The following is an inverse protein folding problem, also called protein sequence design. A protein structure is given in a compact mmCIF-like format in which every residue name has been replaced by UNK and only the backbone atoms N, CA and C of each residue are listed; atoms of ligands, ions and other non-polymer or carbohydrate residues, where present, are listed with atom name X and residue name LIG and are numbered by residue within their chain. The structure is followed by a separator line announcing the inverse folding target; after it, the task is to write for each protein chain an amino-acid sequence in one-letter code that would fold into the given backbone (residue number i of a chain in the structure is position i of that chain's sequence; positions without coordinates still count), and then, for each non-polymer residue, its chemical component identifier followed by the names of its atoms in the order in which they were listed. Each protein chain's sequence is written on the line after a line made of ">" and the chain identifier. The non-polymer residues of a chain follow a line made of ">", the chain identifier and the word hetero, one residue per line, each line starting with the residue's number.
data_IF_330732525732
#
_entry.id   IF_330732525732
#
_cell.length_a   1.000
_cell.length_b   1.000
_cell.length_c   1.000
_cell.angle_alpha   90.00
_cell.angle_beta   90.00
_cell.angle_gamma   90.00
#
_symmetry.space_group_name_H-M   'P 1'
#
loop_
_entity.id
_entity.type
_entity.pdbx_description
1 polymer ?
#
# COMPACT_ATOMS: atom_id res chain seq x y z
N UNK A 1 -76.78 25.75 28.12
CA UNK A 1 -76.05 25.81 28.86
C UNK A 1 -74.22 25.68 28.39
N UNK A 2 -74.03 26.58 28.06
CA UNK A 2 -72.19 26.61 27.03
C UNK A 2 -71.44 25.18 27.62
N UNK A 3 -70.68 25.10 26.06
CA UNK A 3 -69.58 23.55 26.40
C UNK A 3 -68.92 24.44 25.50
N UNK A 4 -67.76 25.19 25.20
CA UNK A 4 -66.97 25.89 24.61
C UNK A 4 -65.58 24.15 24.50
N UNK A 5 -65.40 24.03 22.79
CA UNK A 5 -64.94 23.49 22.71
C UNK A 5 -63.41 24.59 21.98
N UNK A 6 -62.58 24.53 22.50
CA UNK A 6 -60.83 24.64 22.44
C UNK A 6 -60.75 23.89 21.40
N UNK A 7 -60.38 24.25 20.41
CA UNK A 7 -59.07 23.26 19.33
C UNK A 7 -57.82 24.09 19.27
N UNK A 8 -57.07 23.59 19.62
CA UNK A 8 -55.47 24.30 19.33
C UNK A 8 -55.31 23.51 18.00
N UNK A 9 -54.69 24.56 17.43
CA UNK A 9 -53.75 24.27 15.96
C UNK A 9 -52.52 24.33 16.12
N UNK A 10 -51.49 23.17 16.36
CA UNK A 10 -50.42 23.17 16.64
C UNK A 10 -49.69 22.92 15.14
N UNK A 11 -49.17 24.62 14.94
CA UNK A 11 -48.73 24.41 13.50
C UNK A 11 -47.48 24.05 13.62
N UNK A 12 -47.34 23.30 12.93
CA UNK A 12 -45.61 22.55 12.82
C UNK A 12 -45.30 23.55 11.89
N UNK A 13 -44.29 24.01 11.74
CA UNK A 13 -43.04 24.62 11.60
C UNK A 13 -42.64 23.48 11.18
N UNK A 14 -42.79 23.16 9.58
CA UNK A 14 -41.61 22.04 8.32
C UNK A 14 -40.67 22.93 8.21
N UNK A 15 -39.92 22.75 8.72
CA UNK A 15 -37.88 23.04 8.09
C UNK A 15 -37.74 22.18 7.44
N UNK A 16 -37.83 22.43 6.23
CA UNK A 16 -37.26 21.96 4.80
C UNK A 16 -36.18 22.09 4.82
N UNK A 17 -35.45 20.94 5.68
CA UNK A 17 -33.60 20.76 5.30
C UNK A 17 -33.70 20.37 3.81
N UNK A 18 -33.27 21.54 3.14
CA UNK A 18 -32.74 21.31 1.96
C UNK A 18 -31.06 20.19 2.05
N UNK A 19 -31.16 19.27 1.44
CA UNK A 19 -30.24 18.06 1.58
C UNK A 19 -29.42 17.88 0.06
N UNK A 20 -28.61 18.94 0.29
CA UNK A 20 -27.71 19.18 -1.14
C UNK A 20 -26.97 17.82 -1.20
N UNK A 21 -26.92 16.90 -2.25
CA UNK A 21 -26.07 16.32 -3.05
C UNK A 21 -24.62 16.47 -2.38
N UNK A 22 -24.11 15.86 -1.37
CA UNK A 22 -22.52 16.09 -0.96
C UNK A 22 -22.80 16.12 0.77
N UNK A 23 -23.77 16.80 1.37
CA UNK A 23 -23.82 16.77 2.54
C UNK A 23 -23.22 15.14 3.24
N UNK A 24 -23.99 13.86 2.94
CA UNK A 24 -23.80 12.91 3.50
C UNK A 24 -22.35 12.63 3.57
N UNK A 25 -21.72 12.80 2.38
CA UNK A 25 -19.95 12.42 2.51
C UNK A 25 -19.47 13.44 3.59
N UNK A 26 -19.81 15.27 3.72
CA UNK A 26 -19.55 15.71 4.63
C UNK A 26 -19.91 15.27 6.05
N UNK A 27 -21.10 14.32 6.43
CA UNK A 27 -21.23 13.97 7.86
C UNK A 27 -20.84 12.45 8.04
N UNK A 28 -20.09 11.65 7.08
CA UNK A 28 -19.50 10.51 7.08
C UNK A 28 -18.11 11.34 7.77
N UNK A 29 -17.72 11.53 7.32
CA UNK A 29 -15.79 12.74 7.43
C UNK A 29 -15.94 13.41 8.83
N UNK A 30 -17.37 13.61 9.56
CA UNK A 30 -17.61 14.21 11.08
C UNK A 30 -17.79 13.30 12.08
N UNK A 31 -18.17 11.62 11.49
CA UNK A 31 -18.82 11.21 12.35
C UNK A 31 -17.80 9.63 12.39
N UNK A 32 -16.52 9.42 11.90
CA UNK A 32 -15.62 9.37 12.60
C UNK A 32 -15.16 9.71 13.99
N UNK A 33 -15.39 8.92 15.26
CA UNK A 33 -15.08 9.69 15.99
C UNK A 33 -13.43 9.62 16.54
N UNK A 34 -13.25 11.09 16.86
CA UNK A 34 -11.72 11.43 17.48
C UNK A 34 -11.41 10.23 17.46
N UNK A 35 -10.71 9.12 17.03
CA UNK A 35 -8.98 8.81 17.38
C UNK A 35 -8.83 8.13 18.98
N UNK A 36 -8.42 7.16 18.89
CA UNK A 36 -7.31 6.47 19.63
C UNK A 36 -6.14 7.85 19.53
N UNK A 37 -6.34 8.87 20.81
CA UNK A 37 -5.42 9.35 20.72
C UNK A 37 -3.98 8.44 20.60
N UNK A 38 -3.69 8.88 19.28
CA UNK A 38 -2.25 8.13 19.14
C UNK A 38 -0.50 8.67 20.28
N UNK A 39 -0.71 7.88 20.65
CA UNK A 39 0.53 8.16 21.95
C UNK A 39 1.46 9.29 22.44
N UNK A 40 1.75 9.27 20.65
CA UNK A 40 3.06 10.26 20.84
C UNK A 40 2.96 11.18 19.11
N UNK A 41 3.14 12.54 19.49
CA UNK A 41 3.27 13.25 18.16
C UNK A 41 3.96 12.72 16.71
N UNK A 42 3.76 12.42 15.57
CA UNK A 42 4.55 12.03 14.83
C UNK A 42 5.45 13.22 14.24
N UNK A 43 7.03 12.29 14.19
CA UNK A 43 8.08 13.02 14.29
C UNK A 43 8.07 13.08 13.16
N UNK A 44 8.99 14.64 12.31
CA UNK A 44 9.34 14.86 11.11
C UNK A 44 10.99 13.86 10.77
N UNK A 45 11.11 14.06 9.14
CA UNK A 45 12.31 12.80 8.76
C UNK A 45 12.93 13.01 7.83
N UNK A 46 14.12 13.21 7.54
CA UNK A 46 15.38 13.88 6.79
C UNK A 46 15.04 14.99 7.05
N UNK A 47 15.35 15.89 5.94
CA UNK A 47 15.67 17.70 6.04
C UNK A 47 14.47 17.91 6.29
N UNK A 48 13.36 17.75 6.64
CA UNK A 48 12.22 18.58 7.41
C UNK A 48 12.52 18.56 8.56
N UNK A 49 13.46 18.06 9.35
CA UNK A 49 13.12 18.18 10.76
C UNK A 49 14.19 19.09 11.12
N UNK A 50 14.98 19.70 10.06
CA UNK A 50 15.68 21.03 10.78
C UNK A 50 15.47 22.27 9.92
N UNK A 51 14.62 22.13 8.35
CA UNK A 51 14.10 23.25 7.62
C UNK A 51 12.92 23.98 8.58
N UNK A 52 13.24 25.27 8.14
CA UNK A 52 11.98 25.94 8.54
C UNK A 52 11.18 26.06 7.34
N UNK A 53 9.92 26.83 7.73
CA UNK A 53 8.79 26.58 7.00
C UNK A 53 8.63 27.45 5.91
N UNK A 54 9.53 28.33 6.21
CA UNK A 54 9.94 29.59 5.28
C UNK A 54 11.05 28.95 4.08
N UNK A 55 11.46 27.91 4.23
CA UNK A 55 12.62 26.90 3.40
C UNK A 55 12.15 25.80 2.57
N UNK A 56 10.87 25.18 2.85
CA UNK A 56 9.90 24.44 2.35
C UNK A 56 9.48 24.79 0.84
N UNK A 57 9.58 23.75 0.08
CA UNK A 57 8.76 23.77 -1.55
C UNK A 57 7.54 23.39 -1.37
N UNK A 58 7.05 23.40 -2.24
CA UNK A 58 4.98 23.25 -1.97
C UNK A 58 5.26 21.73 -1.76
N UNK A 59 6.30 21.02 -2.60
CA UNK A 59 6.37 19.19 -2.11
C UNK A 59 6.44 19.30 -0.86
N UNK A 60 7.50 20.02 -0.39
CA UNK A 60 8.63 19.81 1.08
C UNK A 60 7.08 19.88 1.98
N UNK A 61 6.44 20.81 1.46
CA UNK A 61 4.78 21.69 2.64
C UNK A 61 3.97 20.30 2.91
N UNK A 62 3.67 20.08 1.99
CA UNK A 62 2.87 18.79 1.55
C UNK A 62 2.88 17.70 2.05
N UNK A 63 4.55 17.21 1.94
CA UNK A 63 4.62 16.05 2.92
C UNK A 63 5.02 16.14 3.94
N UNK A 64 5.16 17.66 4.59
CA UNK A 64 5.36 17.92 6.00
C UNK A 64 3.73 17.38 6.45
N UNK A 65 2.98 18.10 5.71
CA UNK A 65 1.45 18.08 6.13
C UNK A 65 0.86 16.80 6.36
N UNK A 66 1.17 15.76 5.13
CA UNK A 66 1.11 14.27 5.24
C UNK A 66 1.38 13.66 6.64
N UNK A 67 2.93 14.10 6.81
CA UNK A 67 3.52 13.20 7.59
C UNK A 67 3.29 13.57 9.33
N UNK A 68 2.28 14.46 9.46
CA UNK A 68 1.81 15.20 10.70
C UNK A 68 0.11 15.27 10.60
N UNK A 69 -0.39 14.38 9.89
CA UNK A 69 -1.59 13.60 9.21
C UNK A 69 -2.63 14.90 9.41
N UNK A 70 -2.33 16.15 8.56
CA UNK A 70 -2.58 17.50 8.16
C UNK A 70 -3.25 17.38 6.81
N UNK A 71 -2.57 16.22 5.81
CA UNK A 71 -3.45 16.27 4.60
C UNK A 71 -3.47 14.80 4.24
N UNK A 72 -4.26 14.93 3.49
CA UNK A 72 -4.52 12.73 2.95
C UNK A 72 -3.30 12.90 2.09
N UNK A 73 -2.59 11.41 2.56
CA UNK A 73 -1.90 11.03 1.57
C UNK A 73 -2.46 10.19 0.09
N UNK A 74 -3.81 10.05 -0.02
CA UNK A 74 -3.99 9.69 -1.52
C UNK A 74 -4.13 11.05 -2.33
N UNK A 75 -4.67 10.91 -3.82
CA UNK A 75 -4.87 11.90 -4.67
C UNK A 75 -5.85 11.05 -5.54
N UNK A 76 -6.89 11.74 -5.91
CA UNK A 76 -7.44 11.18 -7.14
C UNK A 76 -7.37 12.26 -8.29
N UNK A 77 -5.99 13.23 -8.44
CA UNK A 77 -5.79 13.78 -9.72
C UNK A 77 -5.10 12.71 -10.92
N UNK A 78 -5.39 12.34 -11.99
CA UNK A 78 -4.91 11.49 -13.22
C UNK A 78 -5.04 12.42 -14.08
N UNK A 79 -3.39 12.71 -14.67
CA UNK A 79 -3.12 12.52 -16.23
C UNK A 79 -3.81 11.52 -17.67
N UNK A 80 -5.14 11.82 -17.66
CA UNK A 80 -5.36 11.93 -18.68
C UNK A 80 -5.15 12.03 -20.08
N UNK A 81 -4.16 12.70 -20.79
CA UNK A 81 -3.22 12.65 -21.92
C UNK A 81 -2.47 11.86 -22.14
N UNK A 82 -2.25 11.89 -23.48
CA UNK A 82 -0.78 11.05 -24.14
C UNK A 82 0.26 11.70 -23.58
N UNK A 83 1.30 10.95 -22.95
CA UNK A 83 2.56 10.98 -23.03
C UNK A 83 2.89 12.80 -23.78
N UNK A 84 3.80 13.31 -23.28
CA UNK A 84 4.71 14.40 -24.18
C UNK A 84 5.28 14.25 -25.24
N UNK A 85 4.97 12.90 -26.14
CA UNK A 85 6.04 12.18 -26.71
C UNK A 85 6.91 11.38 -25.55
N UNK A 86 7.98 10.19 -26.60
CA UNK A 86 8.88 9.50 -26.03
C UNK A 86 9.11 10.32 -24.75
N UNK A 87 10.47 9.47 -23.87
CA UNK A 87 11.42 9.94 -22.97
C UNK A 87 12.60 10.69 -23.76
N UNK A 88 12.98 10.40 -25.18
CA UNK A 88 13.86 11.20 -25.41
C UNK A 88 13.53 12.71 -26.12
N UNK A 89 12.36 13.32 -26.07
CA UNK A 89 11.58 14.53 -26.87
C UNK A 89 12.00 15.38 -25.81
N UNK A 90 12.21 16.54 -26.05
CA UNK A 90 12.17 17.86 -25.39
C UNK A 90 11.38 18.23 -24.44
N UNK A 91 9.86 18.01 -25.41
CA UNK A 91 8.91 18.21 -24.41
C UNK A 91 8.75 16.71 -22.67
N UNK A 92 9.28 15.83 -22.87
CA UNK A 92 9.24 15.08 -21.97
C UNK A 92 10.09 15.35 -21.22
N UNK A 93 11.19 15.79 -21.47
CA UNK A 93 12.74 16.11 -20.77
C UNK A 93 12.24 17.48 -20.05
N UNK A 94 11.16 18.07 -19.70
CA UNK A 94 11.08 19.32 -19.45
C UNK A 94 10.34 19.21 -18.29
N UNK A 95 9.19 17.98 -18.75
CA UNK A 95 8.75 17.20 -17.46
C UNK A 95 9.33 16.18 -16.60
N UNK A 96 9.72 16.42 -15.33
CA UNK A 96 10.61 15.47 -14.79
C UNK A 96 9.59 14.39 -14.56
N UNK A 97 8.01 14.12 -14.33
CA UNK A 97 7.20 13.52 -14.44
C UNK A 97 6.46 12.91 -15.65
N UNK A 98 6.98 13.10 -16.54
CA UNK A 98 6.68 12.54 -18.11
C UNK A 98 7.32 11.37 -18.33
N UNK A 99 8.56 11.10 -17.70
CA UNK A 99 9.38 9.68 -17.76
C UNK A 99 8.25 8.55 -16.70
N UNK A 100 8.01 8.99 -15.66
CA UNK A 100 7.06 8.37 -14.64
C UNK A 100 5.97 7.81 -15.50
N UNK A 101 5.06 8.24 -16.48
CA UNK A 101 3.87 8.25 -17.37
C UNK A 101 4.86 6.57 -17.71
N UNK A 102 5.37 6.66 -18.89
CA UNK A 102 5.76 5.71 -19.23
C UNK A 102 6.34 4.70 -18.71
N UNK A 103 7.01 5.03 -17.39
CA UNK A 103 7.35 3.35 -16.30
C UNK A 103 5.67 3.29 -15.82
N UNK A 104 5.25 4.32 -15.09
CA UNK A 104 3.41 3.73 -15.11
C UNK A 104 2.83 2.62 -15.74
N UNK A 105 2.59 2.95 -17.07
CA UNK A 105 2.24 2.07 -18.32
C UNK A 105 2.94 0.40 -18.34
N UNK A 106 4.33 0.29 -18.53
CA UNK A 106 5.23 -0.65 -18.26
C UNK A 106 4.62 -0.99 -16.75
N UNK A 107 4.64 -0.70 -15.84
CA UNK A 107 4.48 -1.19 -14.56
C UNK A 107 3.06 -1.77 -14.57
N UNK A 108 2.03 -1.24 -15.20
CA UNK A 108 0.69 -1.50 -14.64
C UNK A 108 0.61 -2.58 -15.88
N UNK A 109 1.24 -2.45 -16.93
CA UNK A 109 1.03 -3.87 -18.20
C UNK A 109 1.83 -5.20 -17.38
N UNK A 110 2.70 -4.90 -16.36
CA UNK A 110 3.22 -6.25 -15.93
C UNK A 110 2.82 -6.81 -14.77
N UNK A 111 1.91 -5.64 -14.05
CA UNK A 111 1.43 -6.14 -12.68
C UNK A 111 0.00 -6.57 -12.70
N UNK A 112 -0.77 -6.16 -13.47
CA UNK A 112 -2.11 -7.08 -14.11
C UNK A 112 -2.36 -8.24 -14.39
N UNK A 113 -2.53 -9.35 -13.76
CA UNK A 113 -3.20 -10.64 -14.20
C UNK A 113 -4.54 -10.63 -14.84
N UNK A 114 -4.60 -12.03 -15.77
CA UNK A 114 -5.89 -12.04 -17.18
C UNK A 114 -6.96 -12.14 -15.89
N UNK A 115 -6.77 -12.63 -14.73
CA UNK A 115 -8.22 -12.86 -13.65
C UNK A 115 -8.69 -11.49 -13.05
N UNK A 116 -7.85 -9.61 -13.46
CA UNK A 116 -8.30 -8.83 -12.95
C UNK A 116 -7.89 -9.12 -11.61
N UNK A 117 -7.21 -9.53 -11.22
CA UNK A 117 -6.32 -9.51 -9.74
C UNK A 117 -4.88 -9.14 -10.13
N UNK A 118 -3.92 -8.59 -8.83
CA UNK A 118 -2.61 -8.44 -9.33
C UNK A 118 -2.02 -9.88 -8.86
N UNK A 119 -0.85 -9.49 -10.09
CA UNK A 119 -0.44 -10.71 -9.86
C UNK A 119 0.63 -10.86 -9.34
N UNK A 120 2.31 -11.70 -9.35
CA UNK A 120 3.30 -11.87 -8.15
C UNK A 120 4.34 -10.50 -8.59
N UNK A 121 4.20 -10.09 -9.21
CA UNK A 121 5.22 -9.05 -9.93
C UNK A 121 4.79 -7.81 -9.01
N UNK A 122 3.60 -7.61 -8.81
CA UNK A 122 2.44 -6.20 -8.03
C UNK A 122 2.90 -6.68 -6.87
N UNK A 123 3.02 -7.74 -6.21
CA UNK A 123 2.83 -8.12 -4.98
C UNK A 123 4.34 -8.29 -4.39
N UNK A 124 5.41 -8.37 -5.25
CA UNK A 124 6.61 -8.77 -4.87
C UNK A 124 7.17 -7.02 -4.54
N UNK A 125 6.26 -5.58 -5.59
CA UNK A 125 6.97 -4.81 -5.77
C UNK A 125 6.49 -4.44 -4.10
N UNK A 126 5.34 -4.11 -3.75
CA UNK A 126 4.72 -3.92 -2.58
C UNK A 126 6.01 -4.57 -1.34
N UNK A 127 6.22 -5.13 -1.37
CA UNK A 127 6.95 -6.06 -0.43
C UNK A 127 8.51 -5.42 -1.02
N UNK A 128 9.06 -5.15 -1.87
CA UNK A 128 10.26 -4.84 -2.43
C UNK A 128 10.31 -3.26 -1.48
N UNK A 129 9.33 -2.77 -1.82
CA UNK A 129 8.79 -1.42 -1.21
C UNK A 129 9.19 -0.96 0.16
N UNK A 130 8.81 -1.67 0.90
CA UNK A 130 9.23 -1.99 2.88
C UNK A 130 10.62 -2.74 2.71
N UNK A 131 10.92 -3.58 1.91
CA UNK A 131 12.30 -4.17 2.16
C UNK A 131 13.57 -3.36 1.81
N UNK A 132 13.22 -2.22 1.29
CA UNK A 132 14.32 -1.26 1.07
C UNK A 132 14.01 -0.27 2.02
N UNK A 133 12.70 0.49 1.73
CA UNK A 133 12.72 1.32 2.90
C UNK A 133 12.85 1.06 4.58
N UNK A 134 12.34 -0.70 4.92
CA UNK A 134 12.58 -1.08 6.24
C UNK A 134 13.94 -1.05 6.68
N UNK A 135 15.02 -1.01 6.15
CA UNK A 135 16.40 -0.96 6.83
C UNK A 135 16.97 0.36 6.81
N UNK A 136 16.06 1.06 7.81
CA UNK A 136 16.97 1.99 8.44
C UNK A 136 15.75 2.31 9.84
N UNK A 137 16.47 3.30 10.71
CA UNK A 137 16.34 3.80 12.33
C UNK A 137 16.74 5.15 12.54
N UNK A 138 15.81 5.76 13.39
CA UNK A 138 16.26 6.83 13.51
C UNK A 138 17.52 7.24 14.42
N UNK A 139 18.15 6.28 14.64
CA UNK A 139 19.93 6.35 14.96
C UNK A 139 21.00 5.85 14.00
N UNK A 140 20.01 5.36 12.48
CA UNK A 140 20.86 4.82 11.56
C UNK A 140 21.33 6.14 10.67
N UNK A 141 22.55 5.89 10.31
CA UNK A 141 23.35 7.37 9.24
C UNK A 141 23.04 7.48 8.15
N UNK A 142 22.56 5.71 7.58
CA UNK A 142 22.41 5.28 5.99
C UNK A 142 21.42 4.33 6.04
N UNK A 143 20.95 3.94 5.16
CA UNK A 143 19.92 3.07 4.22
C UNK A 143 18.47 3.65 4.62
N UNK A 144 16.93 3.01 4.18
CA UNK A 144 15.91 3.53 4.19
C UNK A 144 15.45 3.43 2.50
N UNK A 145 14.36 3.95 2.08
CA UNK A 145 13.97 4.50 0.81
C UNK A 145 15.21 4.87 -0.25
N UNK A 146 16.08 4.07 -0.53
CA UNK A 146 17.84 4.67 -1.18
C UNK A 146 18.50 3.49 -2.26
N UNK A 147 17.00 2.65 -2.90
CA UNK A 147 17.50 1.34 -3.70
C UNK A 147 18.59 0.43 -3.49
N UNK A 148 19.35 0.96 -2.54
CA UNK A 148 20.29 -0.32 -1.53
C UNK A 148 19.88 -1.85 -2.21
N UNK A 149 18.95 -2.00 -1.50
CA UNK A 149 18.73 -3.51 -1.89
C UNK A 149 18.73 -3.96 -3.06
N UNK A 150 18.63 -3.48 -4.23
CA UNK A 150 18.89 -3.87 -5.60
C UNK A 150 20.50 -3.01 -6.74
N UNK A 151 20.98 -2.15 -5.25
CA UNK A 151 22.15 -1.96 -5.93
C UNK A 151 23.41 -2.39 -5.69
N UNK A 152 23.32 -3.08 -4.31
CA UNK A 152 24.22 -3.90 -3.41
C UNK A 152 24.14 -5.43 -4.00
N UNK A 153 24.59 -5.99 -2.71
CA UNK A 153 24.59 -7.39 -2.57
C UNK A 153 22.96 -7.61 -1.34
N UNK A 154 22.66 -6.75 -0.46
CA UNK A 154 21.32 -6.78 -0.27
C UNK A 154 20.13 -7.84 -0.31
N UNK A 155 19.95 -8.03 -1.51
CA UNK A 155 19.26 -9.08 -2.05
C UNK A 155 19.77 -10.32 -2.20
N UNK A 156 20.44 -10.66 -1.74
CA UNK A 156 21.12 -12.17 -1.06
C UNK A 156 21.25 -12.76 0.59
N UNK A 157 20.63 -11.68 1.36
CA UNK A 157 20.42 -11.63 2.56
C UNK A 157 18.94 -12.79 2.69
N UNK A 158 18.73 -13.11 3.61
CA UNK A 158 17.38 -14.44 4.04
C UNK A 158 16.62 -13.74 4.08
N UNK A 159 16.61 -12.79 4.41
CA UNK A 159 14.93 -11.61 4.63
C UNK A 159 14.60 -11.29 3.80
N UNK A 160 15.25 -11.24 2.50
CA UNK A 160 15.11 -11.21 1.02
C UNK A 160 14.87 -12.50 0.04
N UNK A 161 14.71 -13.08 0.39
CA UNK A 161 14.39 -14.67 -0.33
C UNK A 161 12.72 -14.23 -0.84
N UNK A 162 12.52 -14.76 -1.84
CA UNK A 162 11.43 -14.41 -2.96
C UNK A 162 11.48 -13.08 -3.74
N UNK A 163 12.34 -12.28 -3.07
CA UNK A 163 12.40 -11.28 -4.28
C UNK A 163 12.82 -11.08 -5.50
N UNK A 164 13.55 -12.42 -5.94
CA UNK A 164 14.42 -12.15 -6.93
C UNK A 164 13.94 -12.23 -8.11
N UNK A 165 12.36 -12.20 -8.49
CA UNK A 165 11.97 -12.22 -9.84
C UNK A 165 11.09 -10.42 -9.88
N UNK A 166 10.85 -9.94 -8.79
CA UNK A 166 10.65 -8.56 -8.71
C UNK A 166 11.83 -7.85 -9.15
N UNK A 167 12.95 -8.30 -8.05
CA UNK A 167 14.11 -7.45 -8.29
C UNK A 167 14.95 -7.80 -9.71
N UNK A 168 14.35 -8.59 -10.55
CA UNK A 168 15.02 -8.74 -12.13
C UNK A 168 13.96 -7.90 -13.02
N UNK A 169 13.27 -7.63 -12.59
CA UNK A 169 11.84 -7.15 -13.33
C UNK A 169 12.38 -5.52 -13.13
N UNK A 170 12.78 -5.15 -11.32
CA UNK A 170 12.84 -3.63 -11.35
C UNK A 170 14.31 -3.15 -11.92
N UNK A 171 15.78 -4.11 -12.37
CA UNK A 171 16.76 -3.94 -12.95
C UNK A 171 16.29 -3.74 -14.13
N UNK A 172 15.48 -4.77 -14.51
CA UNK A 172 15.28 -4.60 -16.28
C UNK A 172 14.71 -2.78 -16.38
N UNK A 173 14.08 -2.85 -15.74
CA UNK A 173 13.68 -1.17 -15.95
C UNK A 173 14.34 -0.19 -15.27
N UNK A 174 15.48 -0.36 -14.39
CA UNK A 174 16.21 0.24 -14.62
C UNK A 174 17.09 0.56 -15.66
N UNK A 175 17.55 -0.52 -15.82
CA UNK A 175 18.14 -0.18 -17.24
C UNK A 175 17.87 0.28 -18.60
N UNK A 176 16.26 0.10 -18.34
CA UNK A 176 15.73 1.00 -19.87
C UNK A 176 15.54 2.73 -19.34
N UNK A 177 15.34 2.81 -18.36
CA UNK A 177 15.11 4.33 -17.17
C UNK A 177 16.01 5.07 -16.72
N UNK A 178 16.83 4.19 -16.53
CA UNK A 178 18.39 5.20 -15.66
C UNK A 178 18.72 6.25 -16.45
N UNK A 179 19.01 6.12 -17.46
CA UNK A 179 19.32 7.16 -18.75
C UNK A 179 18.67 8.46 -18.69
N UNK A 180 17.64 8.58 -18.00
CA UNK A 180 16.34 9.82 -17.99
C UNK A 180 16.66 10.14 -16.78
N UNK A 181 17.42 9.60 -15.74
CA UNK A 181 17.36 10.26 -14.27
C UNK A 181 16.59 9.61 -13.20
N UNK A 182 16.49 8.68 -13.70
CA UNK A 182 15.17 7.21 -12.73
C UNK A 182 16.23 7.04 -11.84
N UNK A 183 16.14 6.98 -10.57
CA UNK A 183 17.11 6.45 -9.48
C UNK A 183 16.58 5.08 -9.77
N UNK A 184 17.17 3.61 -8.63
CA UNK A 184 16.33 2.44 -8.58
C UNK A 184 15.38 3.02 -7.03
N UNK A 185 15.87 3.55 -6.36
CA UNK A 185 15.39 4.27 -4.85
C UNK A 185 13.62 4.56 -5.43
N UNK A 186 13.55 5.36 -6.37
CA UNK A 186 12.32 5.98 -6.97
C UNK A 186 11.72 4.73 -7.85
N UNK A 187 12.28 4.08 -8.53
CA UNK A 187 11.89 3.17 -9.31
C UNK A 187 11.16 2.22 -8.57
N UNK A 188 11.83 1.36 -7.12
CA UNK A 188 11.43 0.72 -6.43
C UNK A 188 9.62 1.79 -5.34
N UNK A 189 10.17 2.41 -5.40
CA UNK A 189 8.89 3.06 -4.22
C UNK A 189 7.44 4.08 -5.17
N UNK A 190 8.02 3.99 -6.38
CA UNK A 190 7.14 3.99 -7.53
C UNK A 190 5.89 2.90 -7.89
N UNK A 191 7.10 1.53 -7.97
CA UNK A 191 6.74 0.37 -8.40
C UNK A 191 5.85 -0.03 -7.21
N UNK A 192 5.96 0.18 -6.12
CA UNK A 192 4.79 -0.59 -4.75
C UNK A 192 4.08 0.60 -4.80
N UNK A 193 3.49 1.75 -5.21
CA UNK A 193 2.50 2.86 -4.75
C UNK A 193 1.65 2.45 -6.53
N UNK A 194 2.53 1.85 -7.90
CA UNK A 194 1.50 1.54 -8.85
C UNK A 194 0.90 0.02 -8.62
N UNK A 195 1.44 -0.82 -7.79
CA UNK A 195 1.36 -2.04 -7.42
C UNK A 195 -0.09 -1.58 -6.72
N UNK A 196 0.07 -1.17 -5.68
CA UNK A 196 -0.93 -0.88 -4.91
C UNK A 196 -2.23 -0.65 -5.62
N UNK A 197 -2.00 0.20 -6.73
CA UNK A 197 -3.49 0.51 -7.17
C UNK A 197 -3.84 -0.04 -7.96
N UNK A 198 -2.68 -0.66 -8.86
CA UNK A 198 -3.12 -2.59 -9.95
C UNK A 198 -3.91 -3.21 -8.85
N UNK A 199 -3.33 -3.75 -7.92
CA UNK A 199 -4.42 -4.77 -6.87
C UNK A 199 -5.97 -3.98 -6.92
N UNK A 200 -7.21 -4.55 -7.17
CA UNK A 200 -8.30 -4.08 -7.05
C UNK A 200 -8.69 -3.39 -5.76
N UNK A 201 -9.31 -2.45 -5.39
CA UNK A 201 -9.65 -1.56 -4.13
C UNK A 201 -8.53 -1.16 -4.22
N UNK A 202 -7.19 -1.04 -4.18
CA UNK A 202 -6.43 0.08 -3.95
C UNK A 202 -6.21 0.94 -3.84
N UNK A 203 -5.63 2.41 -2.90
CA UNK A 203 -5.44 3.22 -2.76
C UNK A 203 -4.71 4.36 -4.36
N UNK A 204 -5.04 5.20 -4.52
CA UNK A 204 -3.77 6.30 -5.26
C UNK A 204 -2.97 7.14 -3.91
N UNK A 205 -2.01 6.82 -3.71
CA UNK A 205 -0.78 6.83 -2.82
C UNK A 205 -0.31 8.04 -3.44
N UNK A 206 -0.10 9.35 -2.97
CA UNK A 206 0.66 10.67 -2.99
C UNK A 206 2.01 9.72 -3.71
N UNK A 207 2.90 9.83 -4.56
CA UNK A 207 3.95 9.54 -5.03
C UNK A 207 5.13 10.84 -5.51
N UNK A 208 6.25 10.42 -4.74
CA UNK A 208 7.11 11.71 -4.74
C UNK A 208 8.58 11.10 -5.37
N UNK A 209 9.56 11.84 -6.03
CA UNK A 209 10.41 10.92 -7.06
C UNK A 209 11.62 12.38 -6.67
N UNK A 210 12.92 11.72 -7.33
CA UNK A 210 14.15 12.36 -6.75
C UNK A 210 14.55 12.32 -5.46
N UNK A 211 14.42 10.72 -5.05
CA UNK A 211 16.01 10.05 -4.20
C UNK A 211 16.56 9.45 -4.62
N UNK A 212 17.82 9.86 -4.47
CA UNK A 212 19.26 9.31 -4.23
C UNK A 212 19.58 7.95 -4.13
N UNK A 213 19.83 7.63 -5.23
CA UNK A 213 20.61 6.09 -5.42
C UNK A 213 21.65 5.70 -4.02
N UNK A 214 22.08 4.54 -3.33
CA UNK A 214 23.23 4.59 -2.47
C UNK A 214 23.81 3.35 -2.60
N UNK A 215 24.78 2.96 -2.88
CA UNK A 215 25.58 2.36 -3.34
C UNK A 215 26.43 1.25 -2.04
N UNK A 216 25.75 2.03 -0.86
CA UNK A 216 26.05 1.10 0.26
C UNK A 216 24.80 0.32 0.93
N UNK A 217 24.94 -1.15 0.74
CA UNK A 217 23.96 -1.88 1.46
C UNK A 217 23.85 -1.45 3.10
N UNK A 218 22.27 -1.42 3.32
CA UNK A 218 21.58 -1.01 4.39
C UNK A 218 22.21 -2.05 5.46
N UNK A 219 21.72 -1.19 6.78
CA UNK A 219 21.92 -1.96 7.69
C UNK A 219 21.15 -3.33 7.75
N UNK A 220 21.80 -4.38 8.85
CA UNK A 220 21.63 -5.64 9.19
C UNK A 220 20.70 -5.63 9.94
N UNK A 221 20.06 -6.61 9.87
CA UNK A 221 18.88 -6.94 11.75
C UNK A 221 17.47 -5.91 12.13
N UNK A 222 17.19 -4.97 11.37
CA UNK A 222 15.88 -3.77 10.85
C UNK A 222 14.98 -4.09 10.06
N UNK A 223 14.78 -5.50 9.57
CA UNK A 223 13.60 -6.06 9.41
C UNK A 223 12.79 -7.03 10.12
N UNK A 224 12.05 -7.02 9.94
CA UNK A 224 10.93 -8.17 11.25
C UNK A 224 10.79 -9.61 10.64
N UNK A 225 11.34 -10.56 11.15
CA UNK A 225 10.65 -11.87 11.22
C UNK A 225 9.19 -12.36 11.30
N UNK A 226 8.60 -13.36 10.48
CA UNK A 226 7.84 -14.27 10.49
C UNK A 226 7.48 -14.74 11.80
N UNK A 227 8.56 -14.93 12.91
CA UNK A 227 8.31 -15.87 14.06
C UNK A 227 8.58 -14.42 15.09
N UNK A 228 8.71 -13.24 14.73
CA UNK A 228 8.77 -12.00 15.73
C UNK A 228 7.83 -12.15 16.54
N UNK A 229 8.19 -11.74 18.14
CA UNK A 229 6.98 -11.18 19.06
C UNK A 229 6.86 -9.68 18.49
N UNK A 230 5.24 -9.72 19.07
CA UNK A 230 4.81 -8.09 18.79
C UNK A 230 5.62 -7.40 19.12
N UNK A 231 5.99 -7.20 20.43
CA UNK A 231 7.05 -6.38 21.38
C UNK A 231 8.47 -6.03 20.16
N UNK A 232 9.27 -7.10 19.94
CA UNK A 232 10.00 -6.80 18.87
C UNK A 232 9.92 -5.86 17.93
N UNK A 233 8.73 -6.40 16.92
CA UNK A 233 8.36 -5.55 15.41
C UNK A 233 7.84 -4.28 15.85
N UNK A 234 7.02 -3.90 17.09
CA UNK A 234 6.36 -3.01 17.63
C UNK A 234 7.95 -1.62 17.84
N UNK A 235 8.91 -1.78 18.33
CA UNK A 235 9.93 -1.77 18.87
C UNK A 235 10.61 -1.25 17.52
N UNK A 236 11.01 -2.40 16.35
CA UNK A 236 11.53 -1.86 14.84
C UNK A 236 10.92 -0.79 14.46
N UNK A 237 9.51 -0.62 14.50
CA UNK A 237 8.73 0.60 14.10
C UNK A 237 8.60 1.46 14.82
N UNK A 238 8.71 1.52 15.65
CA UNK A 238 8.71 2.82 16.60
C UNK A 238 10.28 3.54 16.30
N UNK A 239 11.26 2.62 16.51
CA UNK A 239 12.25 3.11 15.78
C UNK A 239 12.54 3.68 14.41
N UNK A 240 11.62 3.55 13.57
CA UNK A 240 11.61 3.59 12.45
C UNK A 240 10.31 5.00 11.97
N UNK A 241 9.72 5.82 13.61
CA UNK A 241 9.30 6.34 13.47
C UNK A 241 7.46 5.98 13.01
N UNK A 242 7.57 5.49 13.11
CA UNK A 242 5.84 4.51 12.54
C UNK A 242 5.64 3.56 14.02
N UNK A 243 4.39 4.54 13.94
CA UNK A 243 3.43 3.85 15.56
C UNK A 243 3.17 2.74 15.38
N UNK A 244 2.23 2.11 16.27
CA UNK A 244 1.31 0.41 16.61
C UNK A 244 0.27 0.94 15.13
N UNK A 245 -0.37 2.18 15.57
CA UNK A 245 -1.50 2.09 14.44
C UNK A 245 -0.83 2.47 13.18
N UNK A 246 -0.03 2.73 12.89
CA UNK A 246 0.16 3.21 11.09
C UNK A 246 1.28 1.51 10.73
N UNK A 247 1.48 0.71 11.68
CA UNK A 247 2.01 -0.22 12.09
C UNK A 247 0.54 -1.74 11.49
N UNK A 248 0.34 -1.40 12.18
CA UNK A 248 -1.57 -2.04 11.98
C UNK A 248 -1.99 -1.96 10.12
N UNK A 249 -1.88 -0.76 9.92
CA UNK A 249 -2.39 -0.80 8.84
C UNK A 249 -1.00 -1.28 7.34
N UNK A 250 0.09 -1.31 7.98
CA UNK A 250 1.02 -1.37 6.68
C UNK A 250 0.98 -2.83 6.82
N UNK A 251 0.65 -3.59 7.84
CA UNK A 251 0.66 -5.07 7.90
C UNK A 251 -0.56 -5.82 7.29
N UNK A 252 -1.72 -4.48 7.01
CA UNK A 252 -2.47 -5.06 6.04
C UNK A 252 -2.42 -5.63 4.53
N UNK A 253 -1.00 -5.24 3.96
CA UNK A 253 -0.96 -5.33 2.74
C UNK A 253 -0.06 -6.53 2.44
N UNK A 254 -0.74 -7.52 3.38
CA UNK A 254 -0.58 -8.83 3.28
C UNK A 254 -1.74 -9.68 2.84
N UNK A 255 -3.25 -8.68 2.94
CA UNK A 255 -4.19 -9.18 2.24
C UNK A 255 -4.17 -9.41 0.56
N UNK A 256 -2.96 -8.75 -0.09
CA UNK A 256 -2.76 -9.45 -1.20
C UNK A 256 -1.34 -10.44 -1.48
N UNK A 257 -0.94 -10.85 -0.68
CA UNK A 257 0.11 -11.76 -0.37
C UNK A 257 0.09 -13.32 -0.41
N UNK A 258 1.60 -13.82 -0.70
CA UNK A 258 0.99 -15.29 -0.92
C UNK A 258 3.09 -15.49 -0.83
N UNK A 259 3.02 -16.57 0.31
CA UNK A 259 4.28 -17.54 1.13
C UNK A 259 5.09 -18.43 0.07
N UNK A 260 6.30 -18.25 -0.25
CA UNK A 260 7.09 -19.45 -0.63
C UNK A 260 8.43 -20.35 -0.05
N UNK A 261 8.52 -19.49 1.09
CA UNK A 261 9.75 -19.46 1.38
C UNK A 261 9.50 -19.69 3.06
N UNK A 262 8.21 -19.69 3.89
CA UNK A 262 8.22 -19.53 5.14
C UNK A 262 7.60 -21.13 5.49
N UNK A 263 7.13 -21.81 4.55
CA UNK A 263 6.59 -23.48 4.67
C UNK A 263 6.44 -23.72 3.51
N UNK A 264 7.71 -24.23 3.02
CA UNK A 264 7.72 -24.84 1.26
C UNK A 264 6.78 -25.94 0.95
N UNK A 265 6.51 -26.76 1.99
CA UNK A 265 5.13 -27.73 1.69
C UNK A 265 3.72 -26.93 1.73
N UNK A 266 3.85 -25.47 1.64
CA UNK A 266 2.69 -24.78 1.31
C UNK A 266 3.32 -23.91 0.65
N UNK A 267 3.61 -24.03 -0.58
CA UNK A 267 4.10 -23.30 -1.58
C UNK A 267 2.97 -22.21 -2.05
N UNK A 268 3.04 -21.29 -2.03
CA UNK A 268 1.72 -19.98 -3.14
C UNK A 268 1.00 -19.94 -1.86
N UNK A 269 0.40 -20.45 -0.68
CA UNK A 269 -0.79 -20.40 0.26
C UNK A 269 -0.58 -18.83 0.21
N UNK A 270 -1.71 -18.23 0.15
CA UNK A 270 -1.50 -16.84 0.69
C UNK A 270 -2.21 -16.48 1.92
N UNK A 271 -2.10 -15.45 1.93
CA UNK A 271 -2.71 -14.07 3.61
C UNK A 271 -4.24 -14.48 3.90
N UNK A 272 -4.65 -14.09 2.84
CA UNK A 272 -5.72 -14.40 3.00
C UNK A 272 -6.58 -15.18 1.66
N UNK A 273 -8.01 -15.48 1.84
CA UNK A 273 -9.15 -15.79 0.98
C UNK A 273 -8.99 -14.99 -0.69
N UNK A 274 -8.40 -13.99 -0.78
CA UNK A 274 -8.60 -13.32 -1.91
C UNK A 274 -7.03 -12.24 -2.10
N UNK A 275 -6.01 -13.57 -2.93
CA UNK A 275 -4.98 -12.87 -3.38
C UNK A 275 -4.72 -12.46 -4.16
N UNK A 276 -4.40 -10.94 -4.39
CA UNK A 276 -4.01 -10.14 -5.44
C UNK A 276 -5.49 -9.17 -5.59
N UNK A 277 -6.06 -9.39 -4.54
CA UNK A 277 -7.30 -8.12 -4.02
C UNK A 277 -6.80 -6.85 -2.87
N UNK A 278 -6.63 -5.93 -2.98
CA UNK A 278 -6.24 -5.21 -2.00
C UNK A 278 -7.49 -4.61 -0.93
N UNK A 279 -8.00 -5.41 -0.31
CA UNK A 279 -9.16 -5.84 0.49
C UNK A 279 -9.02 -5.62 2.19
N UNK A 280 -9.45 -5.91 3.19
CA UNK A 280 -9.33 -6.19 4.24
C UNK A 280 -9.97 -7.30 5.08
N UNK A 281 -10.07 -8.30 4.00
CA UNK A 281 -10.11 -9.89 4.73
C UNK A 281 -8.56 -10.23 5.08
N UNK A 282 -7.84 -9.75 4.88
CA UNK A 282 -6.49 -10.57 5.83
C UNK A 282 -6.62 -10.25 7.57
N UNK A 283 -7.58 -8.62 7.87
CA UNK A 283 -7.64 -8.92 9.61
C UNK A 283 -8.35 -9.23 9.85
N UNK A 284 -9.48 -10.43 9.26
CA UNK A 284 -10.47 -10.95 10.13
C UNK A 284 -10.39 -12.40 10.17
N UNK A 285 -9.84 -13.04 8.89
CA UNK A 285 -9.33 -14.26 8.34
C UNK A 285 -7.96 -14.37 9.33
N UNK A 286 -7.14 -13.40 9.76
CA UNK A 286 -6.25 -13.89 10.65
C UNK A 286 -6.66 -14.51 12.18
N UNK A 287 -7.89 -13.33 12.67
CA UNK A 287 -8.06 -13.88 13.90
C UNK A 287 -9.44 -15.12 13.66
N UNK A 288 -9.80 -15.81 12.72
CA UNK A 288 -11.10 -16.14 12.55
C UNK A 288 -10.68 -17.82 11.73
N UNK A 289 -11.78 -18.28 11.54
CA UNK A 289 -11.30 -19.62 10.74
C UNK A 289 -11.41 -19.19 9.23
N UNK A 290 -10.27 -19.04 8.71
CA UNK A 290 -10.15 -19.37 7.21
C UNK A 290 -10.19 -20.23 6.10
N UNK A 291 -9.98 -20.45 5.01
CA UNK A 291 -9.88 -21.54 4.22
C UNK A 291 -8.77 -22.17 4.30
N UNK A 292 -8.60 -23.32 3.68
CA UNK A 292 -7.38 -24.29 4.20
C UNK A 292 -6.47 -23.70 3.54
N UNK A 293 -5.99 -23.49 2.41
CA UNK A 293 -4.71 -22.74 1.73
C UNK A 293 -4.41 -21.76 2.65
N UNK A 294 -5.35 -20.75 3.54
CA UNK A 294 -4.80 -19.46 4.05
C UNK A 294 -3.90 -19.45 5.38
N UNK A 295 -2.06 -19.26 5.06
CA UNK A 295 -1.33 -19.18 5.78
C UNK A 295 -1.35 -17.96 6.39
N UNK A 296 -1.17 -18.03 7.62
CA UNK A 296 -1.22 -16.97 8.63
C UNK A 296 0.29 -17.28 9.49
N UNK A 297 1.21 -16.04 9.17
CA UNK A 297 2.24 -15.63 9.79
C UNK A 297 2.09 -15.75 11.53
N UNK A 298 2.84 -16.32 11.78
CA UNK A 298 2.79 -16.04 13.45
C UNK A 298 3.01 -14.95 13.94
N UNK A 299 3.80 -14.12 13.27
CA UNK A 299 3.96 -12.47 13.88
C UNK A 299 2.71 -11.91 13.79
N UNK A 300 1.51 -12.42 12.37
CA UNK A 300 0.47 -11.59 12.34
C UNK A 300 -0.57 -11.99 13.53
N UNK A 301 -0.56 -13.27 13.97
CA UNK A 301 -1.43 -13.47 14.92
C UNK A 301 -1.14 -12.85 16.15
N UNK A 302 0.13 -12.53 16.75
CA UNK A 302 0.46 -12.04 18.19
C UNK A 302 0.33 -10.60 17.72
N UNK A 303 0.77 -10.10 16.78
CA UNK A 303 0.40 -8.64 16.60
C UNK A 303 -1.32 -8.34 16.39
N UNK A 304 -2.18 -8.99 16.04
CA UNK A 304 -3.48 -9.10 16.19
C UNK A 304 -4.76 -9.09 17.38
N UNK A 305 -3.34 -9.83 18.31
CA UNK A 305 -3.73 -9.64 19.78
C UNK A 305 -2.85 -8.70 21.09
N UNK A 306 -2.16 -7.77 20.45
CA UNK A 306 -0.92 -6.76 21.42
C UNK A 306 -1.88 -5.84 21.40
N UNK A 307 -1.43 -5.49 22.86
CA UNK A 307 -2.97 -4.73 23.13
C UNK A 307 -2.86 -3.33 22.52
N UNK A 308 -1.15 -2.43 21.73
CA UNK A 308 -1.10 -1.38 21.19
C UNK A 308 -1.53 -1.57 19.82
N UNK A 309 -1.65 -2.77 18.93
CA UNK A 309 -2.14 -3.20 17.20
C UNK A 309 -3.99 -3.42 17.45
N UNK A 310 -4.26 -4.31 18.60
CA UNK A 310 -5.87 -4.71 18.28
C UNK A 310 -6.61 -4.04 18.20
N UNK A 311 -6.77 -2.82 18.65
CA UNK A 311 -8.05 -2.05 18.63
C UNK A 311 -8.22 -1.63 16.80
N UNK A 312 -7.33 -0.99 16.55
CA UNK A 312 -7.08 -0.91 15.02
C UNK A 312 -7.35 -1.99 13.79
N UNK A 313 -6.73 -2.99 14.31
CA UNK A 313 -7.04 -4.48 13.81
C UNK A 313 -8.13 -4.51 13.48
N UNK A 314 -9.31 -4.31 14.82
CA UNK A 314 -10.23 -4.79 14.72
C UNK A 314 -11.22 -3.70 14.29
N UNK A 315 -10.87 -2.52 14.01
CA UNK A 315 -11.64 -1.42 12.78
C UNK A 315 -10.99 -1.75 11.71
N UNK A 316 -10.39 -2.54 11.35
CA UNK A 316 -10.51 -3.02 10.04
C UNK A 316 -11.04 -4.09 9.53
N UNK A 317 -11.51 -4.76 10.63
CA UNK A 317 -12.30 -6.27 10.42
C UNK A 317 -13.67 -5.83 9.97
N UNK A 318 -14.40 -4.48 10.63
CA UNK A 318 -15.41 -4.29 10.47
C UNK A 318 -15.86 -3.66 8.92
N UNK A 319 -15.02 -3.83 8.22
CA UNK A 319 -15.30 -3.78 6.53
C UNK A 319 -14.81 -2.15 6.63
N UNK A 320 -13.78 -1.27 6.82
CA UNK A 320 -13.47 -0.45 6.67
C UNK A 320 -12.98 0.23 5.33
N UNK A 321 -12.76 -0.07 4.65
CA UNK A 321 -12.23 -0.29 3.20
C UNK A 321 -11.18 1.50 3.01
N UNK A 322 -12.06 2.18 3.19
CA UNK A 322 -11.52 3.54 3.11
C UNK A 322 -10.54 3.99 4.00
N UNK A 323 -11.18 3.44 5.71
CA UNK A 323 -10.53 3.98 6.77
C UNK A 323 -8.86 3.04 6.54
N UNK A 324 -8.79 2.32 6.03
CA UNK A 324 -7.42 1.36 5.99
C UNK A 324 -7.13 1.95 5.04
N UNK A 325 -7.87 2.40 3.70
CA UNK A 325 -6.67 2.91 2.18
C UNK A 325 -6.40 4.26 2.74
N UNK A 326 -7.12 4.89 3.89
CA UNK A 326 -6.43 6.31 3.84
C UNK A 326 -4.94 6.15 4.92
N UNK A 327 -5.36 5.15 6.01
CA UNK A 327 -4.27 4.92 7.08
C UNK A 327 -2.98 4.30 6.20
N UNK A 328 -3.18 3.22 5.49
CA UNK A 328 -2.06 2.43 4.42
C UNK A 328 -1.53 4.07 3.72
N UNK A 329 -2.07 4.64 2.73
CA UNK A 329 -1.99 5.69 2.13
C UNK A 329 -0.30 6.43 3.00
N UNK A 330 -1.23 6.90 4.42
CA UNK A 330 -0.43 7.73 5.21
C UNK A 330 0.90 6.85 6.05
N UNK A 331 1.16 6.02 5.99
CA UNK A 331 2.01 5.28 6.58
C UNK A 331 2.72 4.43 5.71
N UNK A 332 2.64 4.02 4.61
CA UNK A 332 3.15 4.27 3.40
C UNK A 332 4.15 5.42 2.89
N UNK A 333 3.63 6.35 2.89
CA UNK A 333 3.93 7.23 2.72
C UNK A 333 5.44 7.84 3.72
N UNK A 334 5.14 7.87 4.75
CA UNK A 334 5.94 7.90 5.57
C UNK A 334 7.25 6.43 5.67
N UNK A 335 6.85 5.36 5.26
CA UNK A 335 7.67 4.21 4.76
C UNK A 335 8.71 4.43 4.00
N UNK A 336 8.30 5.15 2.67
CA UNK A 336 8.70 5.60 1.38
C UNK A 336 9.85 6.59 1.55
N UNK A 337 9.77 7.33 2.75
CA UNK A 337 10.64 8.61 3.14
C UNK A 337 11.51 7.94 4.09
N UNK A 338 11.71 6.80 4.63
CA UNK A 338 12.60 6.33 5.68
C UNK A 338 14.11 6.64 4.86
N UNK A 339 15.18 7.03 5.71
CA UNK A 339 16.25 7.67 4.91
C UNK A 339 16.25 8.79 4.11
N UNK A 340 15.08 9.45 3.38
CA UNK A 340 15.47 10.46 2.45
C UNK A 340 16.20 11.41 2.89
N UNK A 341 16.73 12.28 2.47
CA UNK A 341 17.61 13.18 3.74
C UNK A 341 17.34 14.62 2.45
N UNK A 342 16.49 14.19 1.23
CA UNK A 342 16.22 15.63 0.63
C UNK A 342 14.72 15.60 0.11
N UNK A 343 13.99 15.84 1.49
CA UNK A 343 12.57 15.51 1.35
C UNK A 343 12.02 16.76 0.05
N UNK A 344 12.15 17.79 0.97
CA UNK A 344 12.17 19.48 0.29
C UNK A 344 12.35 19.55 -0.53
N UNK A 345 13.31 18.79 -1.76
CA UNK A 345 13.52 18.84 -3.18
C UNK A 345 12.91 17.67 -3.96
N UNK A 346 12.10 17.05 -3.13
CA UNK A 346 11.04 15.70 -4.27
C UNK A 346 10.33 16.61 -5.10
N UNK A 347 9.81 15.69 -5.85
CA UNK A 347 8.56 16.22 -6.72
C UNK A 347 7.98 14.97 -7.05
N UNK A 348 6.46 15.99 -6.35
CA UNK A 348 4.92 14.80 -6.46
C UNK A 348 4.80 14.76 -8.01
N UNK A 349 5.05 13.33 -8.23
CA UNK A 349 3.96 12.62 -10.14
C UNK A 349 3.13 12.05 -9.65
N UNK A 350 1.95 11.84 -8.64
CA UNK A 350 1.10 11.36 -8.29
C UNK A 350 -0.27 11.49 -9.97
N UNK A 351 -0.09 12.23 -10.74
CA UNK A 351 -0.20 12.60 -11.53
C UNK A 351 -0.50 11.17 -12.70
N UNK A 352 0.49 10.73 -12.36
CA UNK A 352 0.83 9.55 -13.39
C UNK A 352 0.80 7.96 -13.16
N UNK A 353 0.27 7.77 -12.15
CA UNK A 353 -0.44 6.53 -11.45
C UNK A 353 -1.73 5.98 -12.13
N UNK A 354 -1.53 4.95 -12.10
CA UNK A 354 -3.05 4.38 -13.28
C UNK A 354 -4.60 4.89 -12.05
N UNK A 355 -5.63 4.66 -13.09
CA UNK A 355 -6.71 4.81 -12.11
C UNK A 355 -7.03 3.59 -11.03
N UNK A 356 -8.00 4.31 -10.09
CA UNK A 356 -8.08 3.12 -9.07
C UNK A 356 -9.30 2.57 -9.23
N UNK A 357 -9.16 1.16 -8.62
CA UNK A 357 -10.29 0.18 -8.94
C UNK A 357 -10.91 -0.04 -7.98
N UNK A 358 -12.43 1.01 -7.82
CA UNK A 358 -13.12 0.98 -6.65
C UNK A 358 -14.01 -0.33 -6.75
N UNK A 359 -13.96 -0.89 -7.40
CA UNK A 359 -15.17 -1.88 -6.94
C UNK A 359 -14.05 -2.95 -7.90
N UNK A 360 -14.42 -4.65 -7.76
CA UNK A 360 -14.11 -5.73 -8.40
C UNK A 360 -14.66 -6.98 -8.47
N UNK A 361 -15.27 -8.08 -9.02
CA UNK A 361 -15.96 -8.98 -9.00
C UNK A 361 -14.91 -10.18 -9.82
N UNK A 362 -14.36 -11.19 -8.84
CA UNK A 362 -14.02 -12.30 -9.44
C UNK A 362 -14.98 -12.91 -10.24
N UNK A 363 -14.16 -13.41 -11.26
CA UNK A 363 -14.96 -13.87 -12.53
C UNK A 363 -14.80 -15.45 -12.42
N UNK A 364 -13.57 -15.66 -11.55
CA UNK A 364 -13.38 -17.52 -11.00
C UNK A 364 -13.67 -17.62 -10.06
N UNK A 365 -14.40 -16.96 -9.18
CA UNK A 365 -14.23 -17.38 -7.41
C UNK A 365 -14.52 -18.58 -7.35
N UNK A 366 -15.66 -19.11 -8.41
CA UNK A 366 -15.87 -21.03 -7.78
C UNK A 366 -14.59 -21.72 -7.35
N UNK A 367 -13.88 -21.56 -8.76
CA UNK A 367 -12.27 -22.29 -8.99
C UNK A 367 -11.83 -21.85 -8.38
N UNK A 368 -11.58 -20.45 -7.94
CA UNK A 368 -10.42 -20.28 -6.80
C UNK A 368 -11.34 -20.65 -5.68
N UNK A 369 -12.23 -20.40 -4.79
CA UNK A 369 -12.91 -21.17 -3.86
C UNK A 369 -12.27 -22.50 -3.60
N UNK A 370 -12.43 -23.79 -4.66
CA UNK A 370 -12.05 -24.77 -4.80
C UNK A 370 -10.34 -24.60 -4.28
N UNK A 371 -9.73 -24.31 -4.93
CA UNK A 371 -8.45 -24.34 -4.36
C UNK A 371 -8.09 -23.75 -3.12
N UNK A 372 -9.07 -22.70 -2.56
CA UNK A 372 -8.66 -22.36 -1.27
C UNK A 372 -9.12 -23.13 -0.27
N UNK A 373 -9.78 -24.14 -0.90
CA UNK A 373 -10.37 -25.80 -0.06
C UNK A 373 -8.55 -26.60 0.33
N UNK A 374 -7.75 -26.57 -0.93
CA UNK A 374 -6.81 -27.24 -0.81
C UNK A 374 -7.23 -28.33 -2.47
N UNK A 375 -8.42 -27.80 -3.11
CA UNK A 375 -8.42 -28.76 -3.88
C UNK A 375 -7.66 -28.04 -5.39
N UNK A 376 -7.03 -28.97 -6.09
CA UNK A 376 -6.45 -28.36 -7.70
C UNK A 376 -5.18 -27.27 -7.41
N UNK A 377 -4.18 -28.27 -6.80
CA UNK A 377 -2.62 -27.89 -6.62
C UNK A 377 -2.07 -27.49 -8.01
N UNK A 378 -2.34 -28.15 -9.10
CA UNK A 378 -2.08 -27.74 -10.08
C UNK A 378 -1.68 -26.23 -10.50
N UNK A 379 -3.13 -25.93 -9.83
CA UNK A 379 -3.34 -24.04 -9.86
C UNK A 379 -2.51 -23.26 -9.43
N UNK A 380 -2.00 -23.20 -8.57
CA UNK A 380 -0.95 -22.90 -7.56
C UNK A 380 -0.18 -21.54 -8.49
N UNK A 381 0.60 -22.04 -9.59
CA UNK A 381 0.84 -20.83 -10.60
C UNK A 381 0.02 -20.05 -10.99
N UNK A 382 -1.09 -20.40 -11.64
CA UNK A 382 -2.03 -19.76 -12.09
C UNK A 382 -2.64 -18.64 -11.37
N UNK A 383 -2.90 -19.04 -10.05
CA UNK A 383 -3.21 -18.16 -8.83
C UNK A 383 -1.96 -17.17 -8.59
N UNK A 384 -0.74 -17.56 -8.66
CA UNK A 384 0.07 -16.86 -8.64
C UNK A 384 0.67 -15.39 -9.43
N UNK A 385 0.37 -16.13 -10.65
CA UNK A 385 0.60 -15.26 -11.94
C UNK A 385 -0.73 -14.53 -12.49
N UNK A 386 -1.57 -14.52 -11.30
CA UNK A 386 -3.06 -14.07 -11.83
C UNK A 386 -3.85 -14.12 -12.51
N UNK A 387 -3.72 -15.33 -13.56
CA UNK A 387 -4.50 -15.95 -14.59
C UNK A 387 -5.91 -15.76 -14.01
N UNK A 388 -6.88 -15.93 -14.74
CA UNK A 388 -7.92 -16.44 -14.97
C UNK A 388 -8.19 -17.99 -14.85
N UNK A 389 -8.92 -18.51 -14.22
CA UNK A 389 -9.07 -19.83 -14.07
C UNK A 389 -10.26 -20.54 -14.62
N UNK A 390 -11.35 -19.97 -15.48
CA UNK A 390 -12.60 -20.41 -15.77
C UNK A 390 -12.26 -20.79 -17.04
N UNK A 391 -11.13 -20.81 -18.48
CA UNK A 391 -11.06 -21.58 -18.78
C UNK A 391 -9.78 -23.48 -19.08
N UNK A 392 -9.95 -23.78 -18.24
CA UNK A 392 -9.14 -24.57 -17.44
C UNK A 392 -9.83 -25.77 -17.28
N UNK A 393 -11.52 -26.24 -17.49
CA UNK A 393 -11.70 -27.26 -16.66
C UNK A 393 -12.46 -28.25 -17.74
N UNK A 394 -12.26 -27.18 -18.96
CA UNK A 394 -12.83 -28.21 -20.61
C UNK A 394 -12.16 -28.84 -21.01
N UNK A 395 -10.96 -29.11 -20.89
CA UNK A 395 -9.72 -30.32 -21.52
C UNK A 395 -10.01 -31.59 -20.44
N UNK A 396 -10.26 -31.65 -19.36
CA UNK A 396 -9.96 -32.77 -18.43
C UNK A 396 -10.71 -33.86 -18.64
N UNK A 397 -11.99 -34.09 -19.67
CA UNK A 397 -12.62 -35.37 -19.87
C UNK A 397 -12.96 -35.72 -21.12
N UNK A 398 -11.76 -36.49 -22.07
CA UNK A 398 -12.33 -37.96 -23.24
C UNK A 398 -11.60 -38.86 -22.72
#
# INVERSE_FOLDING_TARGET
>A
MRLLTILYHAIVFYSHVLAYPGMIETLKDLQHPAKVAREEPKQLIGDLKTLKDSQLTTTGKDIKAILLDQKDARSSVIDTGAPAGTPDTAACKADLCCVWKWISYDMTAKFNGTSGRCNKFARGAVRLGFHDAGVWSNTSSYGGADGSILLTDELNRSDNNGLAAVADQMKTWYAKYNKYGVTMADLIQMGANVATVVCPLGPRIRSFVGRKDNAKAGPTGLLPDVNDSADKIVKLFLAKTIDPHDLAALVGAHTTSQQHFVNTARDGDPQDSTPGVWDVKFYGETVSTAPKRVFKFASDILLSKDARVKEEWQEFINDSQDHWNEDYAKAYTRLSLLGVNNINDLKECTKVLPPARNSFVSQDQPILDLWLQGQYDQLNNLVDDAIMLTGLISTGKE
#
